data_IF_548831350155
#
_entry.id   IF_548831350155
#
_cell.length_a   1.000
_cell.length_b   1.000
_cell.length_c   1.000
_cell.angle_alpha   90.00
_cell.angle_beta   90.00
_cell.angle_gamma   90.00
#
_symmetry.space_group_name_H-M   'P 1'
#
loop_
_entity.id
_entity.type
_entity.pdbx_description
1 polymer ?
#
# COMPACT_ATOMS: atom_id res chain seq x y z
N UNK A 1 0.68 -38.87 -4.85
CA UNK A 1 0.79 -38.16 -3.22
C UNK A 1 1.34 -37.75 -3.14
N UNK A 2 1.95 -36.27 -3.64
CA UNK A 2 2.99 -35.27 -3.78
C UNK A 2 3.37 -34.74 -2.17
N UNK A 3 3.96 -34.24 -1.58
CA UNK A 3 3.73 -33.34 -0.76
C UNK A 3 3.01 -32.38 -0.57
N UNK A 4 1.99 -31.45 -0.16
CA UNK A 4 0.56 -30.94 -0.43
C UNK A 4 1.25 -29.81 -0.40
N UNK A 5 0.87 -29.41 -1.88
CA UNK A 5 1.26 -27.47 -2.28
C UNK A 5 0.22 -26.63 -1.24
N UNK A 6 0.47 -25.98 -0.41
CA UNK A 6 -0.59 -25.17 0.08
C UNK A 6 -1.06 -23.80 -1.36
N UNK A 7 -1.92 -23.85 -0.95
CA UNK A 7 -2.69 -22.79 -2.29
C UNK A 7 -2.06 -21.24 -1.90
N UNK A 8 -1.20 -21.17 -3.27
CA UNK A 8 -0.90 -19.64 -2.98
C UNK A 8 -1.57 -18.46 -2.14
N UNK A 9 -3.50 -18.67 -2.62
CA UNK A 9 -3.91 -17.38 -1.80
C UNK A 9 -3.56 -17.83 -0.11
N UNK A 10 -3.86 -19.39 0.70
CA UNK A 10 -3.11 -19.74 1.92
C UNK A 10 -1.75 -19.01 2.38
N UNK A 11 -0.61 -19.51 1.45
CA UNK A 11 0.25 -19.54 1.94
C UNK A 11 0.27 -17.73 2.06
N UNK A 12 0.16 -16.70 0.76
CA UNK A 12 0.26 -14.99 1.12
C UNK A 12 -0.92 -14.93 1.94
N UNK A 13 -2.14 -15.74 2.94
CA UNK A 13 -2.43 -14.93 4.10
C UNK A 13 -1.41 -15.80 5.11
N UNK A 14 -0.95 -16.54 5.07
CA UNK A 14 0.15 -17.12 6.58
C UNK A 14 1.24 -16.26 6.55
N UNK A 15 1.53 -15.32 6.05
CA UNK A 15 2.49 -14.39 5.98
C UNK A 15 2.52 -13.23 5.57
N UNK A 16 1.12 -12.99 5.69
CA UNK A 16 0.59 -11.46 5.24
C UNK A 16 1.02 -10.46 5.97
N UNK A 17 1.34 -9.56 5.92
CA UNK A 17 2.23 -8.09 6.93
C UNK A 17 0.71 -7.53 7.43
N UNK A 18 0.95 -6.96 8.92
CA UNK A 18 0.39 -6.56 9.46
C UNK A 18 0.32 -4.86 9.37
N UNK A 19 -0.68 -4.23 8.46
CA UNK A 19 -1.00 -2.99 8.62
C UNK A 19 -1.20 -2.17 9.71
N UNK A 20 -0.19 -0.84 10.47
CA UNK A 20 -0.65 0.51 11.63
C UNK A 20 -0.58 1.43 10.78
N UNK A 21 -1.80 2.58 10.59
CA UNK A 21 -1.87 3.65 10.23
C UNK A 21 -2.33 4.30 11.27
N UNK A 22 -1.63 5.82 10.82
CA UNK A 22 -2.40 6.70 12.07
C UNK A 22 -3.97 6.62 12.22
N UNK A 23 -4.23 6.76 13.69
CA UNK A 23 -5.23 6.94 14.15
C UNK A 23 -6.54 7.97 13.41
N UNK A 24 -5.99 8.77 12.69
CA UNK A 24 -6.50 10.01 11.82
C UNK A 24 -5.99 9.36 10.93
N UNK A 25 -5.76 8.82 9.86
CA UNK A 25 -5.62 8.07 8.59
C UNK A 25 -6.99 8.52 8.57
N UNK A 26 -7.94 9.27 7.35
CA UNK A 26 -9.02 8.78 6.87
C UNK A 26 -9.27 7.72 5.80
N UNK A 27 -8.02 7.12 5.08
CA UNK A 27 -8.17 6.45 4.30
C UNK A 27 -7.83 4.77 4.66
N UNK A 28 -8.53 4.09 4.38
CA UNK A 28 -8.00 2.85 4.64
C UNK A 28 -7.71 2.01 3.10
N UNK A 29 -6.70 0.47 3.25
CA UNK A 29 -6.76 0.12 2.12
C UNK A 29 -8.07 -0.75 1.65
N UNK A 30 -8.47 -0.32 -0.12
CA UNK A 30 -9.34 -0.93 -0.13
C UNK A 30 -9.57 -2.30 -0.40
N UNK A 31 -8.31 -3.12 -1.23
CA UNK A 31 -7.64 -4.21 -1.21
C UNK A 31 -6.61 -4.61 -1.38
N UNK A 32 -5.65 -5.69 -1.26
CA UNK A 32 -4.72 -6.17 -1.39
C UNK A 32 -4.33 -7.62 -2.87
N UNK A 33 -3.62 -6.84 -3.26
CA UNK A 33 -3.26 -8.03 -4.53
C UNK A 33 -1.92 -8.82 -3.93
N UNK A 34 -1.98 -9.92 -4.45
CA UNK A 34 -0.98 -10.78 -3.86
C UNK A 34 -0.33 -11.39 -5.12
N UNK A 35 0.91 -11.88 -5.50
CA UNK A 35 2.02 -12.26 -6.22
C UNK A 35 2.87 -13.11 -5.27
N UNK A 36 3.24 -14.42 -5.80
CA UNK A 36 4.09 -15.37 -4.92
C UNK A 36 4.87 -15.29 -6.62
N UNK A 37 6.30 -15.19 -6.05
CA UNK A 37 7.68 -15.24 -6.72
C UNK A 37 8.14 -16.97 -5.79
N UNK A 38 8.40 -18.16 -6.77
CA UNK A 38 9.71 -18.85 -6.24
C UNK A 38 10.49 -19.14 -6.87
N UNK A 39 10.96 -18.14 -7.93
CA UNK A 39 11.89 -17.81 -8.28
C UNK A 39 12.71 -16.59 -8.99
N UNK A 40 13.77 -15.92 -9.09
CA UNK A 40 13.58 -14.35 -9.94
C UNK A 40 12.77 -14.29 -11.03
N UNK A 41 12.05 -12.86 -10.83
CA UNK A 41 11.45 -12.80 -11.66
C UNK A 41 11.58 -11.00 -11.67
N UNK A 42 10.74 -10.22 -12.81
CA UNK A 42 10.02 -8.71 -12.31
C UNK A 42 9.41 -9.11 -11.71
N UNK A 43 8.88 -7.92 -10.94
CA UNK A 43 7.46 -7.66 -10.39
C UNK A 43 6.74 -6.78 -11.54
N UNK A 44 5.62 -7.33 -11.55
CA UNK A 44 4.27 -7.42 -12.09
C UNK A 44 3.60 -6.04 -11.54
N UNK A 45 3.83 -5.55 -10.60
CA UNK A 45 3.12 -4.10 -9.70
C UNK A 45 3.93 -3.07 -9.65
N UNK A 46 5.36 -3.50 -9.29
CA UNK A 46 6.59 -2.24 -9.12
C UNK A 46 7.52 -2.77 -10.36
N UNK A 47 8.18 -1.44 -10.43
CA UNK A 47 9.22 -1.34 -11.18
C UNK A 47 10.69 -2.01 -10.88
N UNK A 48 10.67 -3.31 -10.22
CA UNK A 48 11.80 -3.71 -9.73
C UNK A 48 11.83 -5.63 -10.73
N UNK A 49 13.13 -6.20 -10.27
CA UNK A 49 13.54 -7.69 -9.89
C UNK A 49 13.35 -7.95 -8.81
N UNK A 50 12.68 -9.00 -8.49
CA UNK A 50 12.66 -9.91 -6.97
C UNK A 50 13.81 -10.93 -7.99
N UNK A 51 15.02 -11.16 -6.36
CA UNK A 51 15.65 -11.54 -6.60
C UNK A 51 15.87 -12.67 -4.83
N UNK A 52 15.88 -14.13 -5.33
CA UNK A 52 15.71 -15.36 -4.26
C UNK A 52 16.90 -15.67 -4.08
N UNK A 53 17.12 -16.49 -2.64
CA UNK A 53 18.58 -17.22 -2.56
C UNK A 53 17.81 -18.46 -2.48
N UNK A 54 18.81 -19.35 -2.32
CA UNK A 54 18.31 -21.22 -2.34
C UNK A 54 16.97 -20.90 -1.11
N UNK A 55 15.59 -22.05 -1.83
CA UNK A 55 15.30 -22.38 -1.19
C UNK A 55 14.20 -21.20 -0.70
N UNK A 56 14.36 -19.57 -1.33
CA UNK A 56 13.19 -18.73 -0.96
C UNK A 56 12.30 -18.82 -1.15
N UNK A 57 11.21 -18.03 -1.13
CA UNK A 57 10.29 -17.65 -1.83
C UNK A 57 10.03 -15.81 -1.49
N UNK A 58 9.41 -15.46 -2.05
CA UNK A 58 8.76 -13.90 -2.10
C UNK A 58 7.14 -13.66 -2.24
N UNK A 59 6.69 -12.77 -1.31
CA UNK A 59 5.32 -13.14 -1.53
C UNK A 59 5.58 -10.94 -1.97
N UNK A 60 4.78 -10.89 -2.85
CA UNK A 60 4.48 -9.31 -2.70
C UNK A 60 3.05 -9.20 -2.44
N UNK A 61 2.60 -8.06 -1.88
CA UNK A 61 1.45 -7.22 -1.31
C UNK A 61 1.59 -6.11 -2.25
N UNK A 62 1.01 -6.17 -3.42
CA UNK A 62 -0.01 -4.73 -3.59
C UNK A 62 -0.68 -4.54 -3.15
N UNK A 63 -0.92 -3.03 -2.01
CA UNK A 63 -1.78 -2.94 -1.79
C UNK A 63 -2.36 -1.40 -1.98
N UNK A 64 -3.50 -1.37 -2.40
CA UNK A 64 -4.19 -0.83 -2.62
C UNK A 64 -5.32 0.35 -2.35
N UNK A 65 -5.28 1.97 -2.18
CA UNK A 65 -6.17 2.83 -1.85
C UNK A 65 -6.76 3.30 -2.53
N UNK A 66 -8.10 3.44 -2.55
CA UNK A 66 -8.84 4.69 -2.94
C UNK A 66 -8.35 5.99 -3.83
N UNK A 67 -7.60 6.63 -2.28
CA UNK A 67 -7.16 7.76 -2.21
C UNK A 67 -5.73 7.40 -1.54
N UNK A 68 -5.05 8.34 -1.27
CA UNK A 68 -4.00 8.88 -0.79
C UNK A 68 -4.26 10.75 -0.31
N UNK A 69 -3.89 11.18 0.62
CA UNK A 69 -4.66 12.46 0.66
C UNK A 69 -4.43 13.80 -0.22
N UNK A 70 -3.19 13.55 -1.14
CA UNK A 70 -2.46 14.76 -2.58
C UNK A 70 -3.74 13.92 -3.41
N UNK A 71 -3.88 12.73 -3.97
CA UNK A 71 -4.64 12.31 -4.88
C UNK A 71 -5.67 11.06 -5.23
N UNK A 72 -6.08 10.90 -5.51
CA UNK A 72 -6.93 9.31 -5.58
C UNK A 72 -5.97 8.56 -6.44
N UNK A 73 -6.76 7.44 -6.13
CA UNK A 73 -5.67 6.35 -6.62
C UNK A 73 -4.33 6.30 -5.42
N UNK A 74 -3.89 5.04 -4.98
CA UNK A 74 -2.52 5.24 -4.46
C UNK A 74 -2.48 3.62 -4.36
N UNK A 75 -0.80 3.10 -4.71
CA UNK A 75 -0.79 1.50 -4.81
C UNK A 75 0.54 1.63 -4.48
N UNK A 76 0.85 0.88 -2.82
CA UNK A 76 2.00 1.09 -2.56
C UNK A 76 2.56 -0.60 -2.07
N UNK A 77 3.65 -1.22 -1.66
CA UNK A 77 4.03 -2.47 -1.85
C UNK A 77 4.80 -2.73 -0.53
N UNK A 78 4.36 -3.92 -0.18
CA UNK A 78 5.32 -5.08 0.86
C UNK A 78 5.84 -6.38 0.14
N UNK A 79 6.99 -6.91 0.46
CA UNK A 79 7.78 -7.79 -0.06
C UNK A 79 8.20 -8.73 1.13
N UNK A 80 7.49 -9.46 1.63
CA UNK A 80 7.81 -10.67 2.59
C UNK A 80 8.37 -11.50 1.91
N UNK A 81 9.58 -12.19 2.51
CA UNK A 81 10.19 -13.08 2.54
C UNK A 81 10.00 -14.56 3.06
N UNK A 82 10.43 -15.70 2.85
CA UNK A 82 9.82 -16.93 3.60
C UNK A 82 10.92 -17.91 2.78
N UNK A 83 12.12 -18.51 3.94
CA UNK A 83 12.36 -19.46 4.09
C UNK A 83 12.13 -20.69 5.04
N UNK A 84 12.25 -21.61 4.99
CA UNK A 84 11.93 -22.93 6.18
C UNK A 84 10.48 -22.02 6.78
N UNK A 85 9.99 -22.17 6.50
CA UNK A 85 8.69 -21.79 6.95
C UNK A 85 8.91 -20.41 7.74
N UNK A 86 9.64 -19.04 7.48
CA UNK A 86 9.84 -18.49 8.29
C UNK A 86 10.37 -16.80 7.75
N UNK A 87 9.73 -16.27 7.98
CA UNK A 87 9.80 -14.71 7.39
C UNK A 87 11.59 -14.37 7.80
N UNK A 88 12.28 -13.73 6.62
CA UNK A 88 13.76 -13.93 6.63
C UNK A 88 14.11 -12.89 6.35
N UNK A 89 13.54 -11.58 5.65
CA UNK A 89 13.21 -10.65 4.82
C UNK A 89 12.11 -9.93 4.64
N UNK A 90 12.09 -8.32 4.87
CA UNK A 90 10.76 -7.47 4.90
C UNK A 90 10.98 -6.18 4.14
N UNK A 91 10.38 -5.87 3.17
CA UNK A 91 10.65 -4.63 2.32
C UNK A 91 9.46 -3.96 2.41
N UNK A 92 9.42 -2.91 1.71
CA UNK A 92 8.28 -1.71 2.04
C UNK A 92 8.42 -0.65 0.66
N UNK A 93 7.89 -0.20 0.14
CA UNK A 93 7.84 0.85 -1.08
C UNK A 93 7.92 2.34 0.25
N UNK A 94 8.40 3.18 -0.96
CA UNK A 94 8.58 4.33 -0.36
C UNK A 94 9.00 5.45 -1.32
N UNK A 95 8.00 5.93 -1.40
CA UNK A 95 7.92 7.34 -2.39
C UNK A 95 8.58 6.76 -4.24
N UNK A 96 8.12 5.75 -4.72
CA UNK A 96 8.61 5.00 -5.65
C UNK A 96 9.97 4.55 -5.92
N UNK A 97 10.62 4.00 -4.87
CA UNK A 97 11.71 3.35 -4.11
C UNK A 97 10.86 2.07 -3.26
N UNK A 98 11.73 1.26 -3.07
CA UNK A 98 11.94 0.09 -2.06
C UNK A 98 13.35 0.28 -0.90
N UNK A 99 12.34 -0.18 0.17
CA UNK A 99 13.86 -0.11 1.58
C UNK A 99 13.63 -1.22 2.12
N UNK A 100 15.08 -1.99 2.11
CA UNK A 100 14.90 -2.90 3.15
C UNK A 100 14.91 -2.51 4.48
N UNK A 101 13.81 -3.20 5.37
CA UNK A 101 14.11 -3.10 6.58
C UNK A 101 14.73 -3.99 7.18
N UNK A 102 15.97 -3.44 8.28
CA UNK A 102 17.19 -3.49 9.05
C UNK A 102 16.64 -4.53 9.62
N UNK A 103 15.56 -3.86 10.52
CA UNK A 103 15.14 -5.04 12.01
C UNK A 103 13.59 -4.52 11.14
N UNK A 104 12.64 -5.64 11.48
CA UNK A 104 10.80 -5.79 12.17
C UNK A 104 10.74 -6.22 12.57
N UNK A 105 9.38 -6.39 13.59
CA UNK A 105 8.72 -7.19 14.11
C UNK A 105 7.94 -8.00 13.35
N UNK A 106 7.93 -9.28 14.25
CA UNK A 106 6.68 -10.39 14.06
C UNK A 106 5.47 -9.98 15.19
N UNK A 107 4.02 -9.96 15.43
CA UNK A 107 3.07 -10.41 15.73
C UNK A 107 2.39 -11.80 15.47
N UNK A 108 2.46 -13.17 15.89
CA UNK A 108 1.79 -14.01 15.52
C UNK A 108 2.59 -14.11 14.31
N UNK A 109 3.80 -14.37 13.70
CA UNK A 109 4.54 -14.30 12.41
C UNK A 109 4.46 -13.48 11.24
N UNK A 110 3.15 -12.80 11.76
CA UNK A 110 3.18 -11.72 10.58
C UNK A 110 3.66 -10.25 10.59
N UNK A 111 4.87 -9.90 9.92
CA UNK A 111 5.19 -8.63 9.70
C UNK A 111 4.87 -7.65 9.94
N UNK A 112 5.36 -6.82 10.89
CA UNK A 112 4.56 -5.20 11.11
C UNK A 112 5.23 -4.57 9.96
N UNK A 113 4.21 -3.38 9.64
CA UNK A 113 4.76 -2.39 8.83
C UNK A 113 3.64 -1.33 9.28
N UNK A 114 4.35 0.20 9.20
CA UNK A 114 3.71 1.37 10.07
C UNK A 114 3.56 2.23 8.40
N UNK A 115 2.23 2.47 8.14
CA UNK A 115 2.28 3.46 6.64
C UNK A 115 2.48 4.65 6.88
N UNK A 116 3.07 5.54 5.86
CA UNK A 116 2.90 6.49 6.27
C UNK A 116 1.46 7.69 5.87
N UNK A 117 1.59 8.49 7.19
CA UNK A 117 -0.32 9.09 7.35
C UNK A 117 -0.35 9.73 5.92
N UNK A 118 -1.28 10.03 5.08
CA UNK A 118 -1.81 10.23 4.22
C UNK A 118 -0.97 10.01 2.71
N UNK A 119 0.18 9.64 2.66
CA UNK A 119 1.06 9.06 1.49
C UNK A 119 1.55 7.50 1.23
N UNK A 120 1.39 7.01 2.57
CA UNK A 120 1.63 5.56 2.13
C UNK A 120 2.82 5.21 2.07
N UNK A 121 3.68 5.78 2.26
CA UNK A 121 5.28 4.80 2.14
C UNK A 121 5.22 4.11 3.39
N UNK A 122 5.69 3.66 3.77
CA UNK A 122 6.17 2.00 4.52
C UNK A 122 7.58 2.09 5.70
N UNK A 123 7.35 1.91 6.41
CA UNK A 123 8.44 1.86 7.35
C UNK A 123 7.86 0.44 9.11
N UNK A 124 8.67 -0.21 8.94
CA UNK A 124 9.15 -1.33 9.48
C UNK A 124 9.16 -0.37 11.27
N UNK A 125 9.71 0.50 11.48
CA UNK A 125 9.66 1.55 12.79
C UNK A 125 8.84 2.58 12.54
N UNK A 126 8.11 2.52 13.54
CA UNK A 126 6.70 3.26 14.62
C UNK A 126 7.31 5.00 13.90
N UNK A 127 8.64 5.63 14.95
CA UNK A 127 8.82 6.73 14.71
C UNK A 127 9.69 7.02 13.71
N UNK A 128 9.38 6.50 12.23
CA UNK A 128 10.25 6.74 11.21
C UNK A 128 9.85 7.80 10.44
N UNK A 129 8.66 8.18 10.31
CA UNK A 129 7.92 9.71 9.81
C UNK A 129 8.16 10.80 11.19
N UNK A 130 8.28 10.50 11.92
CA UNK A 130 8.76 11.62 12.71
C UNK A 130 9.78 12.33 13.93
N UNK A 131 10.52 11.23 13.39
CA UNK A 131 11.68 10.78 14.07
C UNK A 131 12.94 12.43 13.75
N UNK A 132 12.39 13.29 12.97
CA UNK A 132 13.25 14.65 13.29
C UNK A 132 12.44 15.65 12.26
N UNK A 133 12.84 16.56 12.24
CA UNK A 133 11.89 17.68 11.46
C UNK A 133 11.40 18.08 10.25
N UNK A 134 12.78 17.10 9.65
CA UNK A 134 12.43 16.60 7.94
C UNK A 134 11.17 15.79 8.00
N UNK A 135 11.47 14.87 8.21
CA UNK A 135 10.24 13.19 8.66
C UNK A 135 8.98 13.80 8.58
N UNK A 136 8.86 14.81 9.75
CA UNK A 136 7.85 15.28 10.28
C UNK A 136 7.13 16.31 9.27
N UNK A 137 7.92 17.19 8.90
CA UNK A 137 6.86 18.25 8.20
C UNK A 137 6.53 17.78 6.76
N UNK A 138 7.56 16.66 5.97
CA UNK A 138 7.50 15.93 4.72
C UNK A 138 6.27 15.03 5.02
N UNK A 139 5.59 14.69 6.17
CA UNK A 139 4.16 14.14 6.66
C UNK A 139 3.06 15.39 7.10
N UNK A 140 3.44 15.87 7.69
CA UNK A 140 2.54 16.96 7.74
C UNK A 140 1.85 18.01 6.73
N UNK A 141 2.94 18.56 6.40
CA UNK A 141 2.36 19.58 5.06
C UNK A 141 1.80 18.69 3.63
N UNK A 142 1.73 18.23 3.34
CA UNK A 142 1.27 17.18 2.47
C UNK A 142 -0.19 17.11 3.21
N UNK A 143 -0.55 16.31 4.64
CA UNK A 143 -1.56 16.24 4.88
C UNK A 143 -2.58 16.91 5.56
N UNK A 144 -1.94 18.43 5.57
CA UNK A 144 -2.55 19.39 5.55
C UNK A 144 -2.97 20.22 5.43
N UNK A 145 -2.02 20.77 3.99
CA UNK A 145 -2.17 21.63 3.49
C UNK A 145 -2.44 21.91 1.88
N UNK A 146 -1.71 20.28 1.41
CA UNK A 146 -1.60 20.19 0.26
C UNK A 146 -2.70 18.85 -0.15
N UNK A 147 -3.86 19.05 0.79
CA UNK A 147 -4.98 17.82 0.57
C UNK A 147 -5.14 17.81 -1.19
N UNK A 148 -5.71 17.23 -1.96
CA UNK A 148 -6.17 17.00 -3.18
C UNK A 148 -5.35 17.70 -4.01
N UNK A 149 -3.85 17.87 -3.94
CA UNK A 149 -3.18 18.55 -5.07
C UNK A 149 -2.71 17.91 -6.30
N UNK A 150 -2.53 16.64 -6.45
CA UNK A 150 -2.06 15.36 -7.11
C UNK A 150 -3.26 15.28 -8.05
N UNK A 151 -4.95 15.23 -7.70
CA UNK A 151 -5.89 14.92 -8.33
C UNK A 151 -6.03 13.61 -8.71
N UNK A 152 -5.54 12.71 -9.61
CA UNK A 152 -5.70 11.44 -9.76
C UNK A 152 -4.13 11.00 -10.73
N UNK A 153 -3.70 9.99 -9.78
CA UNK A 153 -2.37 9.78 -10.28
C UNK A 153 -2.33 8.08 -10.85
N UNK A 154 -2.67 8.10 -12.08
CA UNK A 154 -2.84 7.09 -12.71
C UNK A 154 -2.46 7.68 -14.69
N UNK A 155 -1.01 7.63 -14.75
CA UNK A 155 -1.35 8.01 -16.21
C UNK A 155 -2.52 7.85 -17.60
N UNK A 156 -2.93 6.34 -17.05
CA UNK A 156 -3.60 5.78 -18.15
C UNK A 156 -4.94 6.78 -18.09
N UNK A 157 -5.70 7.21 -16.82
CA UNK A 157 -6.39 7.70 -16.99
C UNK A 157 -6.11 9.52 -16.70
N UNK A 158 -4.89 10.05 -16.73
CA UNK A 158 -4.40 11.51 -16.47
C UNK A 158 -5.11 11.82 -17.54
N UNK A 159 -4.72 11.29 -19.08
CA UNK A 159 -4.69 11.55 -19.91
C UNK A 159 -5.79 12.00 -20.43
N UNK A 160 -7.05 10.80 -20.11
CA UNK A 160 -8.19 11.33 -20.28
C UNK A 160 -9.20 12.24 -19.56
N UNK A 161 -8.26 12.56 -17.99
CA UNK A 161 -9.47 13.84 -17.59
C UNK A 161 -9.30 14.95 -17.60
N UNK A 162 -10.56 15.49 -17.54
CA UNK A 162 -10.66 16.82 -17.86
C UNK A 162 -10.35 17.53 -16.54
N UNK A 163 -10.30 19.01 -16.77
CA UNK A 163 -9.85 19.73 -15.67
C UNK A 163 -10.60 19.81 -14.74
N UNK A 164 -12.13 19.75 -15.21
CA UNK A 164 -13.22 19.95 -14.21
C UNK A 164 -12.95 19.18 -13.29
N UNK A 165 -12.46 17.55 -13.49
CA UNK A 165 -12.23 16.26 -12.93
C UNK A 165 -11.25 16.73 -11.52
N UNK A 166 -10.23 17.04 -11.98
CA UNK A 166 -8.79 17.36 -11.15
C UNK A 166 -9.21 18.32 -10.32
N UNK A 167 -10.19 19.26 -10.80
CA UNK A 167 -10.94 20.14 -9.49
C UNK A 167 -11.38 19.30 -8.77
N UNK A 168 -12.49 18.63 -8.76
CA UNK A 168 -13.79 17.79 -7.94
C UNK A 168 -12.84 17.23 -7.25
N UNK A 169 -11.93 16.08 -7.82
CA UNK A 169 -10.73 15.57 -7.01
C UNK A 169 -10.17 16.36 -5.52
N UNK A 170 -9.33 17.25 -6.42
CA UNK A 170 -8.84 17.95 -5.24
C UNK A 170 -10.19 18.90 -4.01
N UNK A 171 -10.92 19.48 -4.65
CA UNK A 171 -12.23 19.65 -4.03
C UNK A 171 -12.70 18.38 -2.37
N UNK A 172 -13.10 17.96 -3.33
CA UNK A 172 -13.28 16.58 -2.60
C UNK A 172 -11.89 15.70 -1.31
N UNK A 173 -11.03 16.18 -1.53
CA UNK A 173 -9.73 15.27 -0.84
C UNK A 173 -9.22 16.46 0.24
N UNK A 174 -9.68 17.86 -0.09
CA UNK A 174 -9.47 18.65 1.05
C UNK A 174 -10.50 18.77 1.89
N UNK A 175 -11.91 18.09 1.88
CA UNK A 175 -12.18 18.04 2.85
C UNK A 175 -12.03 16.89 4.30
N UNK A 176 -10.55 15.63 3.79
CA UNK A 176 -9.90 14.91 4.45
C UNK A 176 -8.96 15.41 5.21
N UNK A 177 -8.35 16.83 5.00
CA UNK A 177 -7.25 17.26 5.38
C UNK A 177 -7.27 17.18 6.70
N UNK A 178 -5.84 16.55 7.28
CA UNK A 178 -5.79 16.28 8.55
C UNK A 178 -4.37 16.67 9.24
N UNK A 179 -4.62 16.35 10.68
CA UNK A 179 -3.00 16.84 11.25
C UNK A 179 -2.90 15.34 11.93
N UNK A 180 -1.69 14.55 11.24
CA UNK A 180 -1.31 12.86 11.91
C UNK A 180 -1.26 12.86 13.18
N UNK A 181 -1.53 11.94 14.14
CA UNK A 181 -1.31 11.76 15.50
C UNK A 181 -0.03 11.18 16.07
N UNK A 182 0.68 10.98 14.24
CA UNK A 182 1.97 9.81 14.74
C UNK A 182 1.91 8.79 15.68
N UNK A 183 -0.03 8.37 15.97
CA UNK A 183 -0.34 7.10 16.94
C UNK A 183 -0.89 6.47 16.07
N UNK A 184 0.26 5.03 16.00
CA UNK A 184 0.03 4.09 15.29
C UNK A 184 -0.86 3.09 15.61
N UNK A 185 -1.90 2.85 15.82
CA UNK A 185 -3.25 1.63 16.73
C UNK A 185 -4.39 1.26 15.55
N UNK A 186 -4.39 2.19 14.87
CA UNK A 186 -5.09 1.66 13.84
C UNK A 186 -4.72 0.75 12.98
N UNK A 187 -4.88 -0.67 13.06
CA UNK A 187 -4.91 -2.14 12.69
C UNK A 187 -5.22 -2.55 11.67
N UNK A 188 -4.87 -2.66 10.50
CA UNK A 188 -5.81 -3.40 9.16
C UNK A 188 -4.71 -4.56 8.42
N UNK A 189 -6.07 -5.36 9.15
CA UNK A 189 -5.39 -7.27 8.81
C UNK A 189 -5.83 -7.41 7.02
N UNK A 190 -4.91 -8.07 6.42
CA UNK A 190 -4.85 -8.40 5.38
C UNK A 190 -5.59 -10.04 5.80
N UNK A 191 -6.89 -10.52 5.03
CA UNK A 191 -7.95 -11.42 5.43
C UNK A 191 -8.41 -11.82 3.84
N UNK A 192 -9.43 -12.78 4.24
CA UNK A 192 -9.67 -13.43 2.40
C UNK A 192 -10.48 -12.46 2.00
N UNK A 193 -11.17 -11.43 2.65
CA UNK A 193 -12.37 -10.64 1.81
C UNK A 193 -11.72 -9.54 0.79
N UNK A 194 -10.22 -9.71 1.24
CA UNK A 194 -9.33 -8.08 1.05
C UNK A 194 -8.29 -8.55 0.08
N UNK A 195 -8.25 -9.78 -0.40
CA UNK A 195 -6.51 -10.35 -0.59
C UNK A 195 -7.06 -11.43 -1.91
N UNK A 196 -6.85 -10.67 -2.92
CA UNK A 196 -6.80 -11.41 -4.42
C UNK A 196 -5.75 -11.80 -5.35
N UNK A 197 -5.70 -12.28 -6.14
CA UNK A 197 -4.56 -12.02 -7.00
C UNK A 197 -4.18 -10.83 -7.58
N UNK A 198 -3.22 -10.41 -7.53
CA UNK A 198 -2.42 -9.08 -8.10
C UNK A 198 -3.76 -9.19 -9.66
N UNK A 199 -3.47 -10.08 -10.58
CA UNK A 199 -3.80 -9.88 -11.96
C UNK A 199 -5.04 -9.51 -11.60
N UNK A 200 -6.51 -9.83 -10.84
CA UNK A 200 -7.73 -9.63 -10.75
C UNK A 200 -7.89 -8.12 -10.02
N UNK A 201 -6.53 -7.79 -8.70
CA UNK A 201 -6.69 -6.55 -8.52
C UNK A 201 -6.49 -5.37 -9.68
N UNK A 202 -5.47 -5.69 -10.31
CA UNK A 202 -5.19 -4.76 -11.54
C UNK A 202 -6.26 -4.46 -12.74
N UNK A 203 -7.16 -5.42 -13.13
CA UNK A 203 -8.19 -4.86 -13.65
C UNK A 203 -9.63 -4.55 -13.05
N UNK A 204 -9.29 -4.53 -11.63
CA UNK A 204 -10.71 -3.99 -10.86
C UNK A 204 -10.32 -2.25 -10.51
N UNK A 205 -8.38 -2.03 -10.37
CA UNK A 205 -8.48 -0.62 -9.99
C UNK A 205 -9.11 0.02 -11.02
N UNK A 206 -8.75 0.04 -12.07
CA UNK A 206 -9.43 0.62 -13.41
C UNK A 206 -10.69 1.17 -12.75
N UNK A 207 -11.90 0.16 -12.88
CA UNK A 207 -12.95 0.27 -12.70
C UNK A 207 -13.67 0.91 -11.66
N UNK A 208 -12.55 0.78 -10.63
CA UNK A 208 -13.19 1.50 -9.08
C UNK A 208 -12.50 2.70 -9.47
N UNK A 209 -11.28 2.97 -10.09
CA UNK A 209 -11.32 4.62 -10.22
C UNK A 209 -12.17 4.99 -10.66
N UNK A 210 -12.14 4.61 -12.03
CA UNK A 210 -14.10 5.54 -12.99
C UNK A 210 -15.57 5.21 -11.93
N UNK A 211 -15.61 4.66 -11.13
CA UNK A 211 -16.85 4.30 -10.24
C UNK A 211 -16.31 5.84 -9.21
N UNK A 212 -15.44 5.70 -8.69
CA UNK A 212 -15.00 6.73 -7.45
C UNK A 212 -15.04 8.25 -8.25
N UNK A 213 -15.02 8.14 -8.99
CA UNK A 213 -14.70 9.50 -10.30
C UNK A 213 -16.12 10.05 -10.62
N UNK A 214 -17.21 9.51 -10.87
CA UNK A 214 -18.57 9.22 -11.27
C UNK A 214 -19.58 9.47 -10.09
N UNK A 215 -19.06 9.19 -8.71
CA UNK A 215 -19.52 9.34 -7.45
C UNK A 215 -19.21 10.43 -7.03
N UNK A 216 -17.95 11.29 -7.21
CA UNK A 216 -17.53 12.63 -7.11
C UNK A 216 -18.07 13.58 -7.84
N UNK A 217 -18.06 13.28 -8.88
CA UNK A 217 -19.27 13.98 -9.87
C UNK A 217 -20.90 14.33 -9.43
N UNK A 218 -21.21 13.40 -8.97
CA UNK A 218 -22.85 12.83 -8.39
C UNK A 218 -22.82 13.77 -7.25
N UNK A 219 -21.90 14.15 -6.90
CA UNK A 219 -21.57 14.69 -5.14
C UNK A 219 -21.60 14.08 -3.98
N UNK A 220 -20.85 12.44 -4.24
CA UNK A 220 -21.12 11.40 -3.53
C UNK A 220 -21.99 11.35 -2.63
#
# INVERSE_FOLDING_TARGET
MTPGSMDEKELALKYSPLLFLDDREPFLPYKVGYTVFGKDARSYSFKRMISLGKDEICIEYAIFWDFDIEHMYDLEHLWVYVKDNKVIKFEGSWHGRYLVFKEFQLIDSHPVAYAQPGKHAFSSVKDCFNSNLVTYLMTIIPCRFLAGRGGVLRKEFEKSLKEEDKILVKNYLKKFAFWPSFSFNKRFEINESNLIPWKELNIEISKRIEYLLLKIKEGF
#
